data_IF_374808831461
#
_entry.id   IF_374808831461
#
_cell.length_a   1.000
_cell.length_b   1.000
_cell.length_c   1.000
_cell.angle_alpha   90.00
_cell.angle_beta   90.00
_cell.angle_gamma   90.00
#
_symmetry.space_group_name_H-M   'P 1'
#
loop_
_entity.id
_entity.type
_entity.pdbx_description
1 polymer ?
#
# COMPACT_ATOMS: atom_id res chain seq x y z
N UNK A 1 -7.51 -21.13 -45.20
CA UNK A 1 -6.51 -20.85 -44.01
C UNK A 1 -7.55 -19.49 -43.46
N UNK A 2 -7.93 -20.15 -42.37
CA UNK A 2 -8.51 -18.32 -41.74
C UNK A 2 -7.59 -17.78 -40.76
N UNK A 3 -6.97 -16.44 -41.04
CA UNK A 3 -6.36 -15.87 -40.65
C UNK A 3 -7.66 -15.04 -38.81
N UNK A 4 -7.06 -15.86 -38.00
CA UNK A 4 -7.09 -15.56 -37.02
C UNK A 4 -6.30 -14.20 -36.30
N UNK A 5 -7.12 -12.80 -36.14
CA UNK A 5 -6.64 -11.54 -36.05
C UNK A 5 -6.82 -12.17 -34.81
N UNK A 6 -6.05 -12.27 -33.59
CA UNK A 6 -5.96 -12.07 -32.05
C UNK A 6 -5.91 -10.06 -32.15
N UNK A 7 -7.49 -9.82 -31.87
CA UNK A 7 -7.70 -8.78 -31.57
C UNK A 7 -7.04 -8.44 -30.02
N UNK A 8 -6.10 -7.87 -29.72
CA UNK A 8 -5.74 -7.52 -28.56
C UNK A 8 -5.99 -6.42 -28.21
N UNK A 9 -7.33 -6.53 -27.38
CA UNK A 9 -7.78 -5.34 -26.46
C UNK A 9 -6.66 -4.78 -25.53
N UNK A 10 -5.97 -3.26 -25.73
CA UNK A 10 -5.47 -3.04 -24.70
C UNK A 10 -6.54 -2.48 -23.81
N UNK A 11 -6.62 -2.76 -22.53
CA UNK A 11 -7.84 -2.41 -21.73
C UNK A 11 -7.34 -2.36 -20.29
N UNK A 12 -7.96 -2.16 -19.21
CA UNK A 12 -7.75 -1.95 -17.89
C UNK A 12 -6.72 -3.14 -17.30
N UNK A 13 -7.47 -4.07 -17.71
CA UNK A 13 -7.02 -5.69 -17.12
C UNK A 13 -6.10 -6.01 -17.54
N UNK A 14 -5.58 -6.01 -18.95
CA UNK A 14 -4.94 -5.84 -19.59
C UNK A 14 -3.05 -4.75 -18.79
N UNK A 15 -3.52 -3.99 -18.77
CA UNK A 15 -2.22 -2.57 -17.83
C UNK A 15 -2.23 -3.68 -16.18
N UNK A 16 -3.17 -3.45 -15.58
CA UNK A 16 -3.16 -4.14 -14.37
C UNK A 16 -2.06 -5.23 -14.66
N UNK A 17 -2.03 -6.48 -15.39
CA UNK A 17 -1.38 -7.82 -15.79
C UNK A 17 -0.08 -7.18 -15.94
N UNK A 18 -0.32 -6.11 -16.58
CA UNK A 18 1.45 -5.93 -17.40
C UNK A 18 2.51 -4.96 -16.06
N UNK A 19 1.52 -4.53 -14.90
CA UNK A 19 2.32 -3.40 -13.93
C UNK A 19 2.54 -4.73 -12.50
N UNK A 20 1.59 -5.63 -12.69
CA UNK A 20 1.81 -6.69 -11.60
C UNK A 20 3.10 -7.61 -12.19
N UNK A 21 2.97 -8.22 -13.51
CA UNK A 21 4.23 -8.76 -14.21
C UNK A 21 5.76 -8.54 -14.25
N UNK A 22 5.56 -7.03 -14.16
CA UNK A 22 6.46 -6.07 -14.60
C UNK A 22 6.97 -5.79 -12.91
N UNK A 23 6.53 -6.10 -12.04
CA UNK A 23 6.91 -5.99 -10.66
C UNK A 23 7.46 -7.43 -9.69
N UNK A 24 6.59 -8.74 -10.32
CA UNK A 24 7.30 -9.50 -9.89
C UNK A 24 8.73 -10.08 -10.57
N UNK A 25 8.60 -9.76 -12.57
CA UNK A 25 9.85 -10.52 -13.14
C UNK A 25 10.69 -9.65 -12.99
N UNK A 26 10.85 -8.18 -12.54
CA UNK A 26 11.97 -7.10 -12.56
C UNK A 26 12.38 -6.37 -11.12
N UNK A 27 11.29 -6.40 -10.37
CA UNK A 27 11.44 -5.86 -9.19
C UNK A 27 11.61 -7.41 -7.86
N UNK A 28 11.54 -8.53 -8.05
CA UNK A 28 11.15 -9.51 -6.81
C UNK A 28 9.94 -9.37 -6.16
N UNK A 29 8.88 -8.75 -6.16
CA UNK A 29 7.77 -8.54 -5.63
C UNK A 29 6.96 -10.12 -5.96
N UNK A 30 5.72 -10.06 -4.69
CA UNK A 30 5.59 -11.20 -4.47
C UNK A 30 4.20 -11.08 -4.91
N UNK A 31 3.50 -11.43 -5.77
CA UNK A 31 1.83 -11.46 -5.98
C UNK A 31 1.15 -11.98 -5.50
N UNK A 32 0.26 -11.38 -4.72
CA UNK A 32 -1.06 -12.06 -4.26
C UNK A 32 -2.48 -11.41 -5.05
N UNK A 33 -3.02 -12.38 -4.98
CA UNK A 33 -4.61 -12.16 -5.96
C UNK A 33 -5.27 -11.94 -4.27
N UNK A 34 -5.90 -10.79 -4.30
CA UNK A 34 -7.09 -9.99 -3.09
C UNK A 34 -8.34 -10.81 -2.52
N UNK A 35 -8.87 -11.76 -3.57
CA UNK A 35 -9.39 -12.39 -3.17
C UNK A 35 -9.59 -13.79 -2.74
N UNK A 36 -8.40 -14.23 -2.91
CA UNK A 36 -7.65 -15.33 -2.40
C UNK A 36 -6.35 -15.11 -0.94
N UNK A 37 -6.22 -13.92 -0.83
CA UNK A 37 -6.09 -13.22 0.82
C UNK A 37 -6.82 -14.06 1.56
N UNK A 38 -6.52 -14.49 2.70
CA UNK A 38 -7.45 -14.73 3.93
C UNK A 38 -7.73 -13.47 4.60
N UNK A 39 -8.82 -13.52 5.32
CA UNK A 39 -9.33 -12.45 6.10
C UNK A 39 -9.47 -12.54 7.24
N UNK A 40 -9.15 -11.79 8.49
CA UNK A 40 -9.52 -11.85 9.71
C UNK A 40 -10.94 -11.99 10.18
N UNK A 41 -11.94 -11.13 9.12
CA UNK A 41 -13.11 -11.63 9.19
C UNK A 41 -14.14 -11.55 7.82
N UNK A 42 -15.01 -11.39 8.03
CA UNK A 42 -16.05 -12.14 6.15
C UNK A 42 -16.36 -10.20 6.64
N UNK A 43 -15.69 -9.58 7.47
CA UNK A 43 -16.13 -7.68 7.51
C UNK A 43 -15.26 -7.26 6.41
N UNK A 44 -13.91 -7.72 5.88
CA UNK A 44 -12.93 -7.17 4.95
C UNK A 44 -12.41 -5.98 5.19
N UNK A 45 -12.20 -5.78 6.98
CA UNK A 45 -11.52 -4.75 7.22
C UNK A 45 -9.99 -4.80 7.57
N UNK A 46 -9.42 -5.91 7.30
CA UNK A 46 -8.03 -6.12 7.04
C UNK A 46 -7.38 -4.75 6.56
N UNK A 47 -6.46 -3.92 6.94
CA UNK A 47 -5.81 -2.61 6.52
C UNK A 47 -4.43 -3.59 6.45
N UNK A 48 -3.74 -4.76 7.42
CA UNK A 48 -2.58 -4.86 7.35
C UNK A 48 -2.83 -6.36 6.34
N UNK A 49 -1.45 -6.98 5.74
CA UNK A 49 -1.51 -8.34 6.33
C UNK A 49 -0.77 -8.68 6.98
N UNK A 50 -1.58 -9.58 7.61
CA UNK A 50 -0.96 -9.71 9.75
C UNK A 50 -0.24 -10.79 9.88
N UNK A 51 -0.24 -11.60 9.07
CA UNK A 51 0.85 -12.95 9.13
C UNK A 51 2.32 -12.33 8.22
N UNK A 52 2.10 -12.09 7.28
CA UNK A 52 3.31 -10.99 6.71
C UNK A 52 4.10 -10.14 7.59
N UNK A 53 3.04 -9.01 7.96
CA UNK A 53 3.27 -8.11 9.09
C UNK A 53 3.92 -8.13 10.77
N UNK A 54 3.58 -9.48 11.02
CA UNK A 54 4.17 -10.46 12.22
C UNK A 54 5.64 -10.49 12.08
N UNK A 55 5.47 -11.46 10.45
CA UNK A 55 6.70 -12.15 10.36
C UNK A 55 8.00 -11.18 10.26
N UNK A 56 7.56 -9.97 9.73
CA UNK A 56 8.78 -9.09 8.80
C UNK A 56 9.16 -8.22 10.50
N UNK A 57 8.25 -7.52 11.17
CA UNK A 57 8.67 -6.91 12.33
C UNK A 57 9.44 -8.21 13.21
N UNK A 58 9.07 -9.25 13.17
CA UNK A 58 9.66 -9.90 13.93
C UNK A 58 11.02 -10.20 13.38
N UNK A 59 11.44 -10.24 12.48
CA UNK A 59 12.71 -10.20 11.56
C UNK A 59 13.32 -9.00 11.68
N UNK A 60 12.76 -8.20 11.82
CA UNK A 60 13.79 -6.82 11.30
C UNK A 60 14.01 -6.39 12.77
N UNK A 61 13.42 -6.69 13.94
CA UNK A 61 13.76 -6.56 15.49
C UNK A 61 14.12 -7.60 15.68
N UNK A 62 15.31 -8.49 15.03
CA UNK A 62 15.08 -9.62 15.62
C UNK A 62 15.66 -10.11 17.09
N UNK A 63 16.60 -8.86 17.91
CA UNK A 63 16.86 -8.57 19.52
C UNK A 63 15.87 -8.19 20.35
N UNK A 64 14.41 -8.12 19.49
CA UNK A 64 13.38 -7.42 20.64
C UNK A 64 12.40 -9.09 21.23
N UNK A 65 11.97 -9.18 22.28
CA UNK A 65 11.07 -9.92 22.28
C UNK A 65 9.40 -9.56 21.63
N UNK A 66 8.85 -10.49 20.96
CA UNK A 66 7.48 -10.89 20.76
C UNK A 66 6.74 -9.42 21.09
N UNK A 67 6.69 -9.66 22.85
CA UNK A 67 5.51 -8.74 23.19
C UNK A 67 6.18 -7.11 22.74
N UNK A 68 7.50 -7.08 22.41
CA UNK A 68 7.38 -5.56 21.87
C UNK A 68 6.76 -5.27 20.52
N UNK A 69 6.90 -6.47 19.71
CA UNK A 69 6.24 -6.80 18.54
C UNK A 69 4.59 -6.36 18.13
N UNK A 70 4.32 -7.54 19.46
CA UNK A 70 2.72 -7.09 19.36
C UNK A 70 2.40 -5.90 20.09
N UNK A 71 3.38 -5.22 20.45
CA UNK A 71 2.82 -3.62 21.57
C UNK A 71 2.78 -2.81 20.07
N UNK A 72 3.84 -3.37 19.17
CA UNK A 72 4.01 -2.25 18.01
C UNK A 72 2.96 -1.89 17.04
N UNK A 73 2.60 -3.93 16.97
CA UNK A 73 1.24 -3.97 16.30
C UNK A 73 0.16 -3.58 16.62
N UNK A 74 0.22 -3.55 17.64
CA UNK A 74 -1.38 -2.48 18.44
C UNK A 74 -1.43 -1.42 18.24
N UNK A 75 -0.39 -0.83 18.78
CA UNK A 75 -0.08 0.53 18.62
C UNK A 75 -0.41 1.32 16.56
N UNK A 76 0.24 0.66 15.93
CA UNK A 76 -0.50 0.49 14.22
C UNK A 76 -1.30 0.69 13.82
N UNK A 77 -2.32 -0.21 14.14
CA UNK A 77 -3.40 -0.89 14.68
C UNK A 77 -4.50 -0.02 15.06
N UNK A 78 -4.07 0.84 16.16
CA UNK A 78 -5.03 1.52 17.06
C UNK A 78 -4.51 3.09 16.48
N UNK A 79 -4.02 3.75 15.42
CA UNK A 79 -3.38 5.08 15.83
C UNK A 79 -4.41 6.20 15.59
N UNK A 80 -4.32 6.69 17.24
CA UNK A 80 -5.27 7.28 17.14
C UNK A 80 -4.75 8.82 16.61
N UNK A 81 -6.35 10.18 16.35
CA UNK A 81 -5.88 11.09 15.76
C UNK A 81 -7.05 11.73 15.22
N UNK A 82 -7.33 12.99 14.95
CA UNK A 82 -8.11 13.36 14.70
C UNK A 82 -8.73 13.55 13.10
N UNK A 83 -8.12 13.84 12.27
CA UNK A 83 -8.06 13.69 10.58
C UNK A 83 -7.26 12.81 9.72
N UNK A 84 -7.89 12.12 8.61
CA UNK A 84 -6.97 10.87 8.15
C UNK A 84 -5.84 11.62 8.06
N UNK A 85 -5.52 12.99 7.54
CA UNK A 85 -3.86 13.54 7.26
C UNK A 85 -2.99 13.46 8.83
N UNK A 86 -3.92 13.91 10.03
CA UNK A 86 -3.04 13.87 11.32
C UNK A 86 -2.28 12.16 11.69
N UNK A 87 -3.60 11.53 11.27
CA UNK A 87 -3.15 9.76 11.74
C UNK A 87 -2.14 9.10 10.54
N UNK A 88 -2.15 9.74 9.23
CA UNK A 88 -0.99 9.50 8.70
C UNK A 88 0.08 10.19 8.69
N UNK A 89 0.30 11.68 9.12
CA UNK A 89 1.38 11.95 9.49
C UNK A 89 2.33 11.06 10.95
N UNK A 90 1.29 10.80 11.55
CA UNK A 90 1.74 9.78 12.99
C UNK A 90 2.01 8.32 12.30
N UNK A 91 1.61 8.04 11.35
CA UNK A 91 2.11 6.51 10.67
C UNK A 91 3.50 6.87 10.02
N UNK A 92 3.06 8.03 9.03
CA UNK A 92 4.78 8.05 8.71
C UNK A 92 5.72 8.48 9.34
N UNK A 93 5.47 9.11 10.70
CA UNK A 93 6.77 9.26 11.85
C UNK A 93 7.13 8.19 12.37
N UNK A 94 6.31 6.84 12.41
CA UNK A 94 6.45 5.48 12.82
C UNK A 94 7.21 4.92 11.98
N UNK A 95 6.87 5.10 10.29
CA UNK A 95 7.86 4.76 8.97
C UNK A 95 9.22 5.27 9.24
N UNK A 96 9.18 6.31 9.38
CA UNK A 96 10.69 7.04 9.31
C UNK A 96 11.48 6.76 11.02
N UNK A 97 11.08 6.65 12.03
CA UNK A 97 11.45 6.42 13.56
C UNK A 97 11.32 5.34 13.92
N UNK A 98 10.57 4.41 13.74
CA UNK A 98 9.68 3.01 14.15
C UNK A 98 8.81 3.80 15.35
N UNK A 99 8.10 2.65 16.20
CA UNK A 99 7.36 2.83 17.02
C UNK A 99 8.15 2.39 18.11
N UNK A 100 7.81 3.42 19.54
CA UNK A 100 8.67 3.65 20.58
C UNK A 100 7.58 2.36 21.04
N UNK A 101 7.65 1.26 21.98
CA UNK A 101 6.84 0.39 22.42
C UNK A 101 7.23 -0.01 24.04
N UNK A 102 6.15 -0.06 25.08
CA UNK A 102 6.06 -0.29 26.30
C UNK A 102 5.62 -1.66 26.41
N UNK A 103 6.50 -2.67 27.15
CA UNK A 103 6.09 -4.04 27.08
C UNK A 103 6.65 -4.67 28.78
N UNK A 104 6.19 -5.95 29.02
CA UNK A 104 7.12 -6.67 30.05
C UNK A 104 7.85 -8.17 29.54
N UNK A 105 9.23 -7.85 29.70
CA UNK A 105 9.84 -8.76 29.19
C UNK A 105 9.60 -10.45 30.38
N UNK A 106 9.15 -9.74 30.68
CA UNK A 106 8.85 -11.47 31.96
C UNK A 106 9.83 -11.05 32.92
N UNK A 107 10.26 -9.89 33.64
CA UNK A 107 10.73 -9.28 34.84
C UNK A 107 10.53 -8.37 34.89
N UNK A 108 10.72 -7.36 34.02
CA UNK A 108 10.89 -5.77 34.12
C UNK A 108 9.91 -4.82 33.44
N UNK A 109 9.52 -4.01 32.79
CA UNK A 109 8.84 -3.11 32.33
C UNK A 109 10.02 -2.05 31.30
N UNK A 110 9.84 -2.14 29.54
CA UNK A 110 11.06 -2.12 29.20
C UNK A 110 10.08 -1.25 27.99
N UNK A 111 10.86 -0.09 28.04
CA UNK A 111 10.55 0.68 26.83
C UNK A 111 11.56 0.44 25.13
N UNK A 112 11.58 0.09 24.35
CA UNK A 112 12.05 -0.18 23.37
C UNK A 112 11.85 0.81 21.84
N UNK A 113 12.38 0.75 20.78
CA UNK A 113 11.80 1.20 19.66
C UNK A 113 11.94 0.21 18.75
N UNK A 114 10.34 -0.40 17.54
CA UNK A 114 10.58 -1.43 16.76
C UNK A 114 10.33 -0.75 15.69
N UNK A 115 11.32 -0.98 14.71
CA UNK A 115 11.15 -0.52 13.57
C UNK A 115 10.31 -0.99 12.53
N UNK A 116 9.80 -0.51 11.63
CA UNK A 116 8.58 -0.79 10.42
C UNK A 116 9.24 -1.40 9.09
N UNK A 117 10.37 -0.72 8.89
CA UNK A 117 10.64 -1.03 7.77
C UNK A 117 12.57 -1.23 7.71
N UNK A 118 13.23 -1.88 7.21
CA UNK A 118 15.02 -2.08 7.48
C UNK A 118 15.47 -1.36 5.94
N UNK A 119 15.55 0.05 6.20
CA UNK A 119 16.17 0.95 5.46
C UNK A 119 17.84 0.78 5.46
N UNK A 120 18.60 0.24 6.30
CA UNK A 120 19.50 -0.10 5.95
C UNK A 120 20.15 -1.61 5.36
N UNK A 121 19.47 -2.45 5.44
CA UNK A 121 19.25 -3.94 4.41
C UNK A 121 17.68 -3.58 3.77
N UNK A 122 17.94 -3.08 2.55
CA UNK A 122 16.42 -2.94 1.83
C UNK A 122 15.55 -4.43 1.19
N UNK A 123 16.78 -5.27 1.28
CA UNK A 123 16.33 -6.87 0.50
C UNK A 123 15.66 -7.61 1.79
N UNK A 124 15.81 -7.01 3.19
CA UNK A 124 14.97 -7.68 4.51
C UNK A 124 14.12 -7.11 4.53
N UNK A 125 13.27 -6.40 3.49
CA UNK A 125 11.56 -6.24 3.49
C UNK A 125 10.60 -6.77 2.20
N UNK A 126 9.76 -7.49 2.63
CA UNK A 126 9.16 -8.33 2.14
C UNK A 126 7.99 -6.93 1.16
N UNK A 127 8.24 -7.51 -0.18
CA UNK A 127 7.58 -6.40 -1.33
C UNK A 127 6.81 -7.26 -1.41
N UNK A 128 4.99 -6.83 -1.42
CA UNK A 128 3.85 -7.56 -1.93
C UNK A 128 3.04 -6.62 -3.07
N UNK A 129 2.92 -7.16 -4.32
CA UNK A 129 1.61 -6.22 -5.48
C UNK A 129 0.35 -7.10 -5.36
N UNK A 130 -0.92 -6.31 -4.81
CA UNK A 130 -2.10 -7.12 -4.44
C UNK A 130 -2.91 -6.22 -5.26
N UNK A 131 -3.59 -6.88 -6.07
CA UNK A 131 -4.64 -6.66 -7.05
C UNK A 131 -6.27 -7.23 -6.30
N UNK A 132 -6.99 -6.13 -6.67
CA UNK A 132 -8.22 -6.76 -6.09
C UNK A 132 -8.90 -6.89 -4.52
N UNK A 133 -8.15 -5.84 -3.99
CA UNK A 133 -8.18 -5.82 -2.68
C UNK A 133 -9.26 -5.19 -2.68
N UNK A 134 -10.15 -6.34 -1.86
CA UNK A 134 -11.82 -5.48 -1.71
C UNK A 134 -11.68 -4.93 0.14
N UNK A 135 -11.98 -4.01 0.16
CA UNK A 135 -11.92 -3.23 1.60
C UNK A 135 -13.33 -2.74 2.20
N UNK A 136 -13.92 -2.45 3.37
CA UNK A 136 -14.99 -2.27 4.07
C UNK A 136 -14.93 -1.59 5.07
N UNK A 137 -15.17 -0.04 4.73
CA UNK A 137 -15.11 0.20 6.01
C UNK A 137 -16.49 1.55 6.45
N UNK A 138 -16.82 2.59 5.26
CA UNK A 138 -18.15 3.08 5.31
C UNK A 138 -18.83 2.49 4.23
N UNK A 139 -18.12 2.44 2.60
CA UNK A 139 -18.65 1.74 1.77
C UNK A 139 -17.20 0.60 1.59
N UNK A 140 -18.14 -0.34 0.61
CA UNK A 140 -16.82 -1.07 -0.07
C UNK A 140 -16.32 -0.41 -0.80
N UNK A 141 -14.97 -0.66 -1.42
CA UNK A 141 -14.38 -0.31 -2.13
C UNK A 141 -13.41 -1.61 -2.69
N UNK A 142 -12.98 -1.43 -3.80
CA UNK A 142 -11.31 -2.40 -4.14
C UNK A 142 -10.91 -1.41 -5.13
N UNK A 143 -9.78 -1.05 -4.78
CA UNK A 143 -8.37 -0.34 -5.50
C UNK A 143 -7.77 -1.60 -6.96
N UNK A 144 -7.44 -1.21 -7.40
CA UNK A 144 -6.93 -2.20 -8.76
C UNK A 144 -5.69 -2.76 -8.18
N UNK A 145 -4.60 -2.00 -7.71
CA UNK A 145 -3.13 -2.29 -7.07
C UNK A 145 -2.72 -2.11 -5.65
N UNK A 146 -2.79 -2.39 -5.13
CA UNK A 146 -2.11 -1.86 -3.62
C UNK A 146 -0.19 -2.37 -3.45
N UNK A 147 0.29 -1.63 -3.08
CA UNK A 147 1.51 -2.52 -2.77
C UNK A 147 1.73 -2.22 -0.96
N UNK A 148 2.34 -3.23 -0.57
CA UNK A 148 2.10 -3.75 0.65
C UNK A 148 3.61 -4.19 0.94
N UNK A 149 4.30 -3.11 1.82
CA UNK A 149 5.70 -3.12 2.17
C UNK A 149 5.57 -3.91 4.13
N UNK A 150 6.37 -4.49 4.31
CA UNK A 150 6.08 -5.99 5.59
C UNK A 150 4.81 -5.71 5.46
N UNK A 151 3.83 -6.22 4.94
CA UNK A 151 2.53 -6.83 4.85
C UNK A 151 1.44 -4.80 5.34
N UNK A 152 2.08 -3.82 5.09
CA UNK A 152 1.81 -2.12 5.18
C UNK A 152 1.39 -2.32 4.12
N UNK A 153 0.26 -1.56 3.89
CA UNK A 153 -0.29 -0.90 2.34
C UNK A 153 0.21 0.64 2.44
N UNK A 154 1.26 0.67 1.48
CA UNK A 154 1.95 1.66 1.61
C UNK A 154 1.64 2.93 -0.09
N UNK A 155 1.55 2.06 -1.06
CA UNK A 155 1.26 2.56 -2.26
C UNK A 155 0.14 2.20 -2.81
N UNK A 156 -0.74 3.42 -3.23
CA UNK A 156 -2.09 2.78 -3.85
C UNK A 156 -2.21 3.10 -5.47
N UNK A 157 -2.49 2.33 -6.49
CA UNK A 157 -2.52 2.76 -7.79
C UNK A 157 -4.10 2.70 -8.37
N UNK A 158 -4.21 3.38 -9.10
CA UNK A 158 -5.43 3.42 -9.82
C UNK A 158 -5.25 4.13 -10.98
N UNK A 159 -5.35 2.72 -12.09
CA UNK A 159 -5.57 2.53 -13.67
C UNK A 159 -6.45 2.83 -14.01
N UNK A 160 -5.86 3.26 -15.52
CA UNK A 160 -7.28 4.03 -16.55
C UNK A 160 -6.72 3.26 -17.75
N UNK A 161 -7.45 3.10 -18.34
CA UNK A 161 -7.48 2.70 -19.87
C UNK A 161 -7.20 3.84 -20.93
N UNK A 162 -6.50 3.74 -21.80
CA UNK A 162 -5.67 4.91 -22.86
C UNK A 162 -6.55 5.52 -23.43
N UNK A 163 -7.87 5.67 -22.87
CA UNK A 163 -8.85 6.53 -23.43
C UNK A 163 -8.29 8.14 -23.29
N UNK A 164 -9.34 9.03 -23.29
CA UNK A 164 -8.53 10.23 -24.13
C UNK A 164 -8.09 11.20 -22.29
N UNK A 165 -6.73 11.34 -22.21
CA UNK A 165 -5.82 11.07 -21.45
C UNK A 165 -6.10 12.29 -20.76
N UNK A 166 -6.30 13.73 -21.03
CA UNK A 166 -7.02 14.82 -19.83
C UNK A 166 -8.76 14.20 -18.91
N UNK A 167 -9.18 13.80 -19.19
CA UNK A 167 -10.89 13.23 -19.07
C UNK A 167 -10.15 12.28 -17.83
N UNK A 168 -9.30 10.79 -18.28
CA UNK A 168 -8.89 9.87 -17.63
C UNK A 168 -8.26 10.09 -16.09
N UNK A 169 -7.09 11.13 -16.20
CA UNK A 169 -6.56 11.70 -15.07
C UNK A 169 -7.31 12.27 -13.85
N UNK A 170 -8.19 13.23 -14.27
CA UNK A 170 -9.13 13.68 -13.63
C UNK A 170 -9.92 12.37 -12.75
N UNK A 171 -10.85 11.85 -13.31
CA UNK A 171 -11.47 10.33 -12.66
C UNK A 171 -10.49 9.67 -12.30
N UNK A 172 -9.02 9.30 -12.24
CA UNK A 172 -8.36 8.70 -11.39
C UNK A 172 -8.26 9.00 -9.76
N UNK A 173 -8.18 10.71 -9.98
CA UNK A 173 -8.03 11.61 -8.96
C UNK A 173 -9.14 11.44 -8.18
N UNK A 174 -10.26 11.39 -8.55
CA UNK A 174 -11.37 11.85 -8.06
C UNK A 174 -11.94 9.98 -7.48
N UNK A 175 -11.73 9.18 -8.04
CA UNK A 175 -11.56 8.19 -7.40
C UNK A 175 -10.54 7.93 -6.53
N UNK A 176 -9.30 8.39 -6.39
CA UNK A 176 -8.57 8.37 -5.32
C UNK A 176 -9.60 9.04 -4.25
N UNK A 177 -9.67 10.38 -4.07
CA UNK A 177 -10.52 11.24 -3.38
C UNK A 177 -11.79 10.04 -2.89
N UNK A 178 -12.35 9.46 -3.33
CA UNK A 178 -13.54 8.93 -3.00
C UNK A 178 -13.09 7.79 -2.25
N UNK A 179 -11.78 6.96 -2.21
CA UNK A 179 -11.30 6.54 -1.55
C UNK A 179 -11.48 6.33 0.15
N UNK A 180 -10.33 7.84 -0.18
CA UNK A 180 -9.81 8.62 1.05
C UNK A 180 -10.93 9.11 2.35
N UNK A 181 -12.62 8.86 1.30
CA UNK A 181 -13.35 9.19 2.12
C UNK A 181 -14.44 8.12 2.55
N UNK A 182 -14.29 7.10 1.94
CA UNK A 182 -14.94 6.05 2.41
C UNK A 182 -14.34 4.78 2.54
N UNK A 183 -12.99 4.45 2.69
CA UNK A 183 -12.17 3.89 3.34
C UNK A 183 -10.59 4.43 4.02
N UNK A 184 -10.84 5.65 4.54
CA UNK A 184 -9.19 6.45 5.08
C UNK A 184 -8.65 5.42 6.19
N UNK A 185 -9.14 4.34 6.59
CA UNK A 185 -8.09 3.46 7.12
C UNK A 185 -7.15 2.81 6.57
N UNK A 186 -7.51 2.88 4.99
CA UNK A 186 -6.24 2.30 4.51
C UNK A 186 -5.06 3.51 4.12
N UNK A 187 -5.68 4.67 3.87
CA UNK A 187 -4.60 5.77 4.10
C UNK A 187 -4.13 5.83 4.79
N UNK A 188 -4.20 5.36 5.90
CA UNK A 188 -3.33 5.81 7.31
C UNK A 188 -2.32 5.56 7.16
N UNK A 189 -1.44 4.14 6.51
CA UNK A 189 -0.22 4.04 6.47
C UNK A 189 0.42 4.43 5.10
N UNK A 190 -0.82 4.75 4.10
CA UNK A 190 -0.19 5.23 2.56
C UNK A 190 1.05 6.37 2.62
N UNK A 191 1.81 6.27 2.03
CA UNK A 191 2.93 7.29 2.06
C UNK A 191 2.81 7.73 0.02
N UNK A 192 2.34 7.49 -0.84
CA UNK A 192 1.70 8.03 -1.69
C UNK A 192 0.80 7.47 -2.78
N UNK A 193 0.33 8.03 -3.75
CA UNK A 193 -1.01 7.16 -4.58
C UNK A 193 -0.23 7.22 -5.75
N UNK A 194 -0.51 6.65 -6.67
CA UNK A 194 -0.33 6.42 -8.17
C UNK A 194 -1.61 6.35 -8.55
N UNK A 195 -1.12 7.34 -10.28
CA UNK A 195 -2.35 7.37 -11.07
C UNK A 195 -1.57 7.24 -12.54
N UNK A 196 -2.58 5.96 -13.57
CA UNK A 196 -1.41 5.84 -14.56
C UNK A 196 -2.89 5.77 -15.61
N UNK A 197 -2.84 5.80 -16.78
CA UNK A 197 -3.47 6.01 -18.14
C UNK A 197 -2.51 5.09 -19.32
N UNK A 198 -1.80 4.04 -19.02
CA UNK A 198 -0.64 3.90 -19.95
C UNK A 198 0.07 4.85 -20.34
N UNK A 199 -0.58 5.99 -20.83
CA UNK A 199 0.40 7.23 -21.84
C UNK A 199 1.20 7.72 -20.58
N UNK A 200 1.13 8.40 -19.42
CA UNK A 200 0.96 8.98 -18.27
C UNK A 200 1.18 8.30 -16.80
N UNK A 201 1.82 8.45 -16.07
CA UNK A 201 1.86 7.78 -15.21
C UNK A 201 2.49 9.51 -13.49
N UNK A 202 1.09 9.89 -12.64
CA UNK A 202 1.31 10.44 -11.97
C UNK A 202 1.63 10.01 -10.73
N UNK A 203 2.41 10.89 -9.45
CA UNK A 203 2.30 10.90 -8.02
C UNK A 203 2.09 11.57 -7.41
N UNK A 204 1.13 10.91 -6.36
CA UNK A 204 0.80 12.38 -5.02
C UNK A 204 0.36 11.69 -3.93
N UNK A 205 0.34 12.43 -3.10
CA UNK A 205 0.32 12.25 -1.68
C UNK A 205 -1.32 12.02 -1.27
N UNK A 206 -1.60 11.97 -0.03
CA UNK A 206 -3.14 11.92 0.45
C UNK A 206 -3.78 13.72 1.04
N UNK A 207 -2.75 13.95 0.93
CA UNK A 207 -2.73 16.09 1.12
C UNK A 207 -3.19 16.95 -0.39
N UNK A 208 -2.49 16.39 -1.32
CA UNK A 208 -2.05 16.65 -2.83
C UNK A 208 -3.36 17.05 -3.37
N UNK A 209 -3.73 18.40 -3.89
CA UNK A 209 -4.58 18.78 -4.56
C UNK A 209 -3.88 18.21 -6.08
N UNK A 210 -5.18 18.04 -7.24
CA UNK A 210 -5.18 17.58 -8.87
C UNK A 210 -3.64 18.15 -9.34
N UNK A 211 -3.39 19.46 -9.23
CA UNK A 211 -2.21 20.21 -9.56
C UNK A 211 -1.80 19.57 -9.24
N UNK A 212 -0.53 18.77 -7.85
CA UNK A 212 0.27 18.73 -7.43
C UNK A 212 0.58 16.89 -7.60
N UNK A 213 -0.24 16.57 -8.55
CA UNK A 213 0.10 15.01 -8.96
C UNK A 213 1.04 15.29 -10.23
N UNK A 214 2.10 14.82 -9.90
CA UNK A 214 3.23 15.14 -10.69
C UNK A 214 3.68 13.77 -11.40
N UNK A 215 3.68 14.16 -13.04
CA UNK A 215 4.50 12.54 -13.59
C UNK A 215 5.80 12.33 -12.72
N UNK A 216 6.19 10.98 -12.92
CA UNK A 216 6.91 10.56 -12.28
C UNK A 216 7.87 10.01 -13.73
N UNK A 217 9.07 11.25 -13.17
CA UNK A 217 10.23 11.50 -14.31
C UNK A 217 11.48 11.02 -14.07
N UNK A 218 12.15 10.08 -15.14
CA UNK A 218 13.26 9.88 -14.57
C UNK A 218 14.28 10.77 -14.61
N UNK A 219 15.33 10.58 -13.44
CA UNK A 219 16.61 11.17 -13.00
C UNK A 219 16.43 12.19 -14.06
N UNK A 220 17.05 11.50 -15.25
CA UNK A 220 17.30 12.36 -16.73
C UNK A 220 16.47 13.44 -17.66
N UNK A 221 15.02 12.84 -17.48
CA UNK A 221 14.19 13.47 -17.79
C UNK A 221 13.35 12.83 -19.17
N UNK A 222 13.60 11.63 -19.67
CA UNK A 222 13.16 11.37 -20.58
C UNK A 222 11.91 9.90 -19.72
#
# INVERSE_FOLDING_TARGET
>A
MAHYEYDFAIDEDFYEKAVIEHLCDNQDYVHLYGPDVPRSTEEYRDVFLFDILSSALERINECLPRAAVEEAILKINNVEGGTLAQRNEIFNDYLQSGVEVRYFDGKEERDDIVYLIDFDDPENNDFHVVNQWTFVEYSEKRPDVIIFVNGMPLVMFELKSPSREEVDASDAYLQLRAYMQHIPSLFVPNVFCVMSDMSSTKVGTITADEDRYVAWKSVDGD
#
